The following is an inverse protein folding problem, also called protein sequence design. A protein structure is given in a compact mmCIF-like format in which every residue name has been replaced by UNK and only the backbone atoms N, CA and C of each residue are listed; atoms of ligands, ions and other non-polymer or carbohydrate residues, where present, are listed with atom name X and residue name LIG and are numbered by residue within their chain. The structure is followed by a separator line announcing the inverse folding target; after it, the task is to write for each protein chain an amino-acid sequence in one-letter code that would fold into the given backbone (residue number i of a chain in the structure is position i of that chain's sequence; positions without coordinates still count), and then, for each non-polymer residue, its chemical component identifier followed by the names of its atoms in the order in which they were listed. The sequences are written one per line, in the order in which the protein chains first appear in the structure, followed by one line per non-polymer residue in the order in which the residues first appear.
data_IF_618821581225
#
_entry.id   IF_618821581225
#
_cell.length_a   1.000
_cell.length_b   1.000
_cell.length_c   1.000
_cell.angle_alpha   90.00
_cell.angle_beta   90.00
_cell.angle_gamma   90.00
#
_symmetry.space_group_name_H-M   'P 1'
#
loop_
_entity.id
_entity.type
_entity.pdbx_description
1 polymer ?
#
# COMPACT_ATOMS: atom_id res chain seq x y z
N UNK A 1 -8.81 21.27 -47.31
CA UNK A 1 -7.83 21.65 -47.65
C UNK A 1 -6.60 21.23 -46.69
N UNK A 2 -5.65 20.17 -47.10
CA UNK A 2 -4.36 20.24 -46.44
C UNK A 2 -3.71 21.18 -46.42
N UNK A 3 -3.25 22.03 -45.60
CA UNK A 3 -2.32 23.06 -45.45
C UNK A 3 -1.18 22.60 -45.08
N UNK A 4 0.01 23.04 -45.73
CA UNK A 4 1.73 22.44 -45.88
C UNK A 4 1.92 23.15 -44.51
N UNK A 5 2.64 22.19 -43.33
CA UNK A 5 3.05 22.86 -42.73
C UNK A 5 4.72 23.72 -42.50
N UNK A 6 5.15 25.29 -42.23
CA UNK A 6 6.22 25.64 -42.45
C UNK A 6 7.87 24.42 -42.12
N UNK A 7 7.53 23.50 -40.61
CA UNK A 7 8.23 22.56 -41.20
C UNK A 7 8.93 21.49 -42.17
N UNK A 8 8.07 21.83 -43.14
CA UNK A 8 8.32 20.96 -44.28
C UNK A 8 9.25 22.04 -45.62
N UNK A 9 9.04 22.54 -45.04
CA UNK A 9 9.82 23.70 -46.11
C UNK A 9 11.96 24.11 -45.70
N UNK A 10 11.00 24.40 -44.04
CA UNK A 10 12.44 24.71 -43.10
C UNK A 10 12.90 24.07 -41.87
N UNK A 11 14.00 23.94 -41.84
CA UNK A 11 14.79 22.68 -40.87
C UNK A 11 15.31 23.55 -39.86
N UNK A 12 14.80 25.35 -39.59
CA UNK A 12 15.30 26.18 -38.75
C UNK A 12 14.89 25.79 -37.08
N UNK A 13 14.10 24.61 -36.30
CA UNK A 13 13.44 24.60 -35.82
C UNK A 13 12.87 25.51 -35.03
N UNK A 14 12.97 26.78 -35.07
CA UNK A 14 12.25 27.61 -34.49
C UNK A 14 10.97 28.07 -34.29
N UNK A 15 10.09 27.08 -35.13
CA UNK A 15 8.98 27.71 -35.65
C UNK A 15 7.93 26.80 -34.77
N UNK A 16 6.82 27.20 -34.24
CA UNK A 16 6.06 26.81 -33.38
C UNK A 16 4.93 26.01 -34.21
N UNK A 17 4.99 24.68 -34.71
CA UNK A 17 4.26 24.14 -35.66
C UNK A 17 2.70 23.86 -34.57
N UNK A 18 1.13 24.27 -35.06
CA UNK A 18 0.47 24.04 -34.48
C UNK A 18 0.25 22.23 -34.87
N UNK A 19 1.04 21.37 -35.40
CA UNK A 19 1.30 19.88 -35.52
C UNK A 19 1.90 19.48 -34.41
N UNK A 20 2.71 19.94 -33.85
CA UNK A 20 3.58 19.28 -32.54
C UNK A 20 2.89 19.86 -31.20
N UNK A 21 2.46 18.65 -30.15
CA UNK A 21 2.01 18.52 -29.10
C UNK A 21 2.99 19.57 -28.57
N UNK A 22 3.03 20.70 -28.48
CA UNK A 22 3.84 21.33 -27.52
C UNK A 22 3.72 21.16 -25.93
N UNK A 23 2.76 20.77 -25.91
CA UNK A 23 2.64 19.84 -24.41
C UNK A 23 3.53 18.97 -23.91
N UNK A 24 4.45 20.29 -22.50
CA UNK A 24 5.57 19.11 -21.72
C UNK A 24 5.10 18.15 -21.00
N UNK A 25 3.83 17.76 -20.69
CA UNK A 25 3.06 17.17 -19.77
C UNK A 25 2.53 16.12 -21.49
N UNK A 26 2.78 14.64 -21.16
CA UNK A 26 2.19 13.60 -21.81
C UNK A 26 0.65 14.06 -21.24
N UNK A 27 -0.08 13.59 -22.31
CA UNK A 27 -1.51 12.89 -21.55
C UNK A 27 -1.86 11.58 -20.92
N UNK A 28 -0.72 11.35 -20.47
CA UNK A 28 -0.51 10.02 -20.03
C UNK A 28 -1.52 9.86 -18.87
N UNK A 29 -2.77 9.71 -18.79
CA UNK A 29 -3.80 9.34 -17.77
C UNK A 29 -3.73 8.35 -16.74
N UNK A 30 -2.39 8.43 -16.68
CA UNK A 30 -1.51 7.22 -15.45
C UNK A 30 -1.93 7.92 -14.38
N UNK A 31 -2.77 7.75 -13.38
CA UNK A 31 -2.12 8.62 -11.57
C UNK A 31 -0.98 8.09 -11.34
N UNK A 32 -0.29 9.68 -10.87
CA UNK A 32 1.05 9.67 -10.31
C UNK A 32 0.78 8.80 -8.87
N UNK A 33 0.64 7.89 -8.52
CA UNK A 33 1.03 6.53 -7.64
C UNK A 33 2.06 6.89 -6.45
N UNK A 34 2.69 8.14 -6.51
CA UNK A 34 3.73 8.62 -5.67
C UNK A 34 2.86 9.65 -4.98
N UNK A 35 2.65 9.60 -4.13
CA UNK A 35 2.24 10.64 -2.88
C UNK A 35 2.59 10.29 -1.57
N UNK A 36 2.63 11.40 -0.66
CA UNK A 36 2.82 11.30 0.62
C UNK A 36 1.99 10.21 1.67
N UNK A 37 0.83 10.02 1.05
CA UNK A 37 -0.02 9.38 1.34
C UNK A 37 0.60 7.70 1.93
N UNK A 38 0.81 7.29 -0.06
CA UNK A 38 1.42 6.01 -0.16
C UNK A 38 2.95 5.90 0.37
N UNK A 39 3.30 7.08 0.38
CA UNK A 39 5.02 7.05 1.46
C UNK A 39 4.47 6.43 2.76
N UNK A 40 3.65 7.18 3.36
CA UNK A 40 3.75 7.39 5.02
C UNK A 40 3.12 6.23 5.58
N UNK A 41 2.09 5.38 4.55
CA UNK A 41 1.00 4.45 4.69
C UNK A 41 1.09 3.09 3.80
N UNK A 42 2.06 2.56 4.14
CA UNK A 42 2.52 1.18 3.15
C UNK A 42 1.07 0.26 3.84
N UNK A 43 0.68 -0.77 2.80
CA UNK A 43 0.19 -1.85 3.24
C UNK A 43 0.55 -2.73 3.99
N UNK A 44 0.64 -2.83 5.36
CA UNK A 44 0.90 -3.46 6.32
C UNK A 44 0.45 -4.88 6.46
N UNK A 45 1.12 -6.06 6.08
CA UNK A 45 0.49 -7.29 5.84
C UNK A 45 0.05 -8.16 6.84
N UNK A 46 0.72 -7.53 8.08
CA UNK A 46 0.21 -8.35 9.52
C UNK A 46 -1.25 -7.91 9.87
N UNK A 47 -1.81 -8.41 9.45
CA UNK A 47 -3.07 -8.61 9.92
C UNK A 47 -3.23 -10.70 10.63
N UNK A 48 -2.51 -10.68 11.02
CA UNK A 48 -2.48 -12.32 11.72
C UNK A 48 -2.53 -12.04 12.89
N UNK A 49 -4.04 -12.10 13.42
CA UNK A 49 -4.04 -11.95 15.22
C UNK A 49 -2.66 -12.53 15.58
N UNK A 50 -2.43 -11.87 16.90
CA UNK A 50 -1.33 -11.93 17.54
C UNK A 50 -1.29 -13.27 18.46
N UNK A 51 -0.48 -13.85 18.24
CA UNK A 51 -0.44 -15.28 19.36
C UNK A 51 -0.99 -15.32 21.02
N UNK A 52 -1.83 -15.85 21.04
CA UNK A 52 -2.67 -15.68 22.70
C UNK A 52 -2.20 -15.69 24.14
N UNK A 53 -2.11 -15.24 24.85
CA UNK A 53 -1.29 -15.53 26.06
C UNK A 53 -1.81 -16.68 27.17
N UNK A 54 -2.75 -16.77 26.41
CA UNK A 54 -3.95 -17.93 27.32
C UNK A 54 -2.66 -19.10 27.78
N UNK A 55 -2.61 -19.57 29.10
CA UNK A 55 -1.61 -21.05 29.39
C UNK A 55 -2.50 -22.13 28.38
N UNK A 56 -1.98 -22.51 27.69
CA UNK A 56 -2.22 -23.84 27.34
C UNK A 56 -2.44 -24.99 27.69
N UNK A 57 -3.49 -25.97 27.91
CA UNK A 57 -4.65 -26.12 28.51
C UNK A 57 -3.62 -27.29 29.50
N UNK A 58 -2.33 -27.72 29.25
CA UNK A 58 -0.98 -28.19 29.83
C UNK A 58 -1.56 -28.32 31.68
N UNK A 59 -2.37 -26.96 31.78
CA UNK A 59 -2.53 -27.11 33.46
C UNK A 59 -3.54 -28.21 33.93
N UNK A 60 -2.77 -29.23 33.62
CA UNK A 60 -3.59 -30.13 35.30
C UNK A 60 -4.03 -29.70 36.06
N UNK A 61 -5.29 -29.09 36.70
CA UNK A 61 -5.51 -29.25 38.08
C UNK A 61 -5.55 -30.40 38.75
N UNK A 62 -4.27 -30.76 39.15
CA UNK A 62 -4.66 -32.52 39.76
C UNK A 62 -5.46 -32.83 40.75
N UNK A 63 -5.87 -33.73 40.26
CA UNK A 63 -7.54 -33.97 40.88
C UNK A 63 -6.50 -34.59 42.13
N UNK A 64 -6.17 -34.16 42.66
CA UNK A 64 -6.23 -35.08 44.26
C UNK A 64 -7.34 -34.12 45.40
N UNK A 65 -7.66 -35.11 45.72
CA UNK A 65 -9.01 -34.68 46.36
C UNK A 65 -8.32 -34.40 47.82
N UNK A 66 -8.81 -32.63 48.06
CA UNK A 66 -8.62 -31.94 49.58
C UNK A 66 -9.29 -33.06 50.33
N UNK A 67 -8.03 -33.41 51.01
CA UNK A 67 -8.09 -34.69 52.34
C UNK A 67 -8.88 -33.48 53.87
N UNK A 68 -10.14 -34.15 54.10
CA UNK A 68 -10.87 -32.85 54.72
C UNK A 68 -10.85 -33.13 56.15
N UNK A 69 -9.41 -33.30 56.75
CA UNK A 69 -9.22 -33.61 58.00
C UNK A 69 -9.24 -32.21 58.92
N UNK A 70 -11.10 -31.95 60.00
CA UNK A 70 -11.49 -31.09 60.10
C UNK A 70 -10.57 -31.67 61.92
N UNK A 71 -10.49 -30.66 62.22
CA UNK A 71 -10.14 -30.48 63.62
C UNK A 71 -11.43 -30.34 64.73
N UNK A 72 -12.31 -31.35 64.88
CA UNK A 72 -13.21 -31.38 65.92
C UNK A 72 -12.75 -32.56 66.71
N UNK A 73 -13.09 -31.95 68.31
CA UNK A 73 -12.78 -32.25 69.14
C UNK A 73 -13.12 -34.18 69.59
#
# INVERSE_FOLDING_TARGET
VKRRCICDLCSCGRHHCPHLPTKIYDKTEKPCLFSEYTGNYPLYHSYLPRESFKPKLEYQKGCTPMEGLTTSS
#
